data_IF_102011038671
#
_entry.id   IF_102011038671
#
_cell.length_a   1.000
_cell.length_b   1.000
_cell.length_c   1.000
_cell.angle_alpha   90.00
_cell.angle_beta   90.00
_cell.angle_gamma   90.00
#
_symmetry.space_group_name_H-M   'P 1'
#
loop_
_entity.id
_entity.type
_entity.pdbx_description
1 polymer ?
#
# COMPACT_ATOMS: atom_id res chain seq x y z
N UNK A 1 -7.94 13.72 -20.93
CA UNK A 1 -8.49 13.05 -19.90
C UNK A 1 -7.39 12.09 -19.35
N UNK A 2 -7.35 11.42 -17.91
CA UNK A 2 -6.47 11.07 -17.03
C UNK A 2 -6.57 9.14 -17.56
N UNK A 3 -5.41 8.74 -17.73
CA UNK A 3 -5.06 7.40 -18.23
C UNK A 3 -5.59 6.52 -17.71
N UNK A 4 -7.04 5.87 -17.68
CA UNK A 4 -7.30 4.97 -16.76
C UNK A 4 -6.27 3.79 -16.59
N UNK A 5 -5.81 3.61 -15.36
CA UNK A 5 -4.58 2.20 -14.65
C UNK A 5 -5.76 1.39 -15.28
N UNK A 6 -5.28 0.32 -16.46
CA UNK A 6 -5.74 -1.06 -16.59
C UNK A 6 -5.33 -2.04 -15.70
N UNK A 7 -6.33 -2.74 -14.96
CA UNK A 7 -5.67 -3.61 -14.19
C UNK A 7 -5.26 -4.65 -14.86
N UNK A 8 -3.43 -5.13 -14.74
CA UNK A 8 -2.73 -5.30 -15.23
C UNK A 8 -3.30 -7.16 -15.37
N UNK A 9 -3.56 -7.93 -16.66
CA UNK A 9 -3.22 -9.38 -16.70
C UNK A 9 -2.19 -10.24 -16.31
N UNK A 10 -1.63 -10.75 -15.86
CA UNK A 10 -0.84 -11.55 -15.24
C UNK A 10 -0.40 -12.31 -16.41
N UNK A 11 -0.69 -12.71 -17.34
CA UNK A 11 -0.68 -13.65 -18.32
C UNK A 11 0.28 -13.05 -19.35
N UNK A 12 -0.01 -11.81 -19.19
CA UNK A 12 0.41 -10.87 -20.37
C UNK A 12 1.34 -9.60 -20.09
N UNK A 13 2.69 -10.10 -19.37
CA UNK A 13 3.47 -8.85 -19.34
C UNK A 13 3.59 -7.99 -20.53
N UNK A 14 3.13 -6.97 -20.37
CA UNK A 14 3.71 -5.56 -21.40
C UNK A 14 5.16 -5.25 -21.67
N UNK A 15 5.56 -5.26 -22.95
CA UNK A 15 6.45 -4.85 -23.00
C UNK A 15 7.03 -3.29 -22.14
N UNK A 16 7.89 -3.14 -21.25
CA UNK A 16 8.55 -2.40 -20.10
C UNK A 16 8.47 -0.63 -20.60
N UNK A 17 7.24 -0.11 -20.49
CA UNK A 17 7.46 1.66 -20.72
C UNK A 17 8.71 1.83 -19.94
N UNK A 18 9.59 2.98 -20.87
CA UNK A 18 10.21 3.27 -19.58
C UNK A 18 9.49 4.08 -18.62
N UNK A 19 8.14 4.22 -18.22
CA UNK A 19 7.91 4.63 -16.96
C UNK A 19 7.73 3.28 -16.11
N UNK A 20 7.49 2.38 -16.70
CA UNK A 20 7.18 1.48 -16.09
C UNK A 20 8.59 1.06 -15.06
N UNK A 21 9.44 0.81 -16.04
CA UNK A 21 10.67 0.79 -15.00
C UNK A 21 11.30 1.90 -13.81
N UNK A 22 10.86 2.79 -14.02
CA UNK A 22 11.19 4.18 -13.11
C UNK A 22 10.35 3.68 -11.83
N UNK A 23 9.23 2.92 -11.72
CA UNK A 23 8.38 2.34 -10.71
C UNK A 23 8.58 0.94 -10.02
N UNK A 24 9.40 0.32 -10.82
CA UNK A 24 9.99 -0.90 -9.95
C UNK A 24 8.80 -1.75 -10.04
N UNK A 25 9.14 -3.28 -9.07
CA UNK A 25 8.24 -4.31 -8.82
C UNK A 25 7.46 -3.19 -7.38
N UNK A 26 6.03 -3.41 -7.20
CA UNK A 26 5.17 -3.27 -6.61
C UNK A 26 3.78 -4.40 -6.64
N UNK A 27 4.20 -4.85 -4.87
CA UNK A 27 3.28 -5.80 -4.58
C UNK A 27 2.45 -4.74 -3.23
N UNK A 28 0.87 -5.54 -3.90
CA UNK A 28 -0.07 -4.68 -2.48
C UNK A 28 -0.89 -6.05 -1.75
N UNK A 29 -0.94 -6.42 -1.01
CA UNK A 29 -1.20 -7.35 -0.63
C UNK A 29 -2.63 -6.65 0.38
N UNK A 30 -4.43 -7.10 0.17
CA UNK A 30 -5.43 -6.89 0.66
C UNK A 30 -5.48 -7.72 1.52
N UNK A 31 -5.87 -8.04 2.92
CA UNK A 31 -6.75 -8.94 4.01
C UNK A 31 -7.58 -8.48 4.41
N UNK A 32 -8.57 -8.83 5.05
CA UNK A 32 -9.91 -8.40 6.09
C UNK A 32 -9.42 -7.17 6.64
N UNK A 33 -8.60 -7.16 7.78
CA UNK A 33 -8.25 -6.28 8.39
C UNK A 33 -7.11 -5.13 8.04
N UNK A 34 -6.08 -5.43 7.11
CA UNK A 34 -5.10 -4.90 7.18
C UNK A 34 -4.32 -4.73 5.42
N UNK A 35 -3.79 -4.16 4.73
CA UNK A 35 -3.06 -3.97 3.79
C UNK A 35 -1.19 -4.23 3.99
N UNK A 36 -0.67 -4.95 3.07
CA UNK A 36 0.76 -4.55 3.08
C UNK A 36 1.20 -4.18 1.94
N UNK A 37 1.91 -3.33 1.75
CA UNK A 37 2.41 -2.72 0.77
C UNK A 37 4.12 -3.10 0.35
N UNK A 38 4.46 -3.23 -0.22
CA UNK A 38 5.65 -4.27 -0.39
C UNK A 38 6.30 -3.24 -2.06
N UNK A 39 7.43 -2.36 -2.37
CA UNK A 39 7.91 -1.85 -3.03
C UNK A 39 9.03 -1.61 -3.16
N UNK A 40 10.02 -2.11 -4.13
CA UNK A 40 11.01 -1.98 -4.76
C UNK A 40 11.47 -1.06 -6.37
N UNK A 41 12.05 0.32 -5.99
CA UNK A 41 12.53 0.69 -6.73
C UNK A 41 13.77 1.12 -7.33
N UNK A 42 14.25 0.28 -8.49
CA UNK A 42 15.90 0.81 -8.80
C UNK A 42 15.78 1.48 -9.90
N UNK A 43 16.46 2.82 -9.77
CA UNK A 43 16.99 3.83 -10.97
C UNK A 43 18.35 3.67 -11.72
N UNK A 44 19.31 2.23 -11.33
CA UNK A 44 20.28 2.09 -11.66
C UNK A 44 20.48 2.09 -13.78
N UNK A 45 19.29 1.68 -13.56
CA UNK A 45 19.13 1.55 -15.31
C UNK A 45 18.77 2.69 -16.18
N UNK A 46 18.36 3.74 -15.39
CA UNK A 46 18.11 5.50 -15.32
C UNK A 46 19.67 6.13 -15.84
N UNK A 47 20.25 5.70 -14.87
CA UNK A 47 21.87 6.35 -14.52
C UNK A 47 22.59 5.84 -15.94
N UNK A 48 22.55 4.32 -16.16
CA UNK A 48 23.40 4.06 -17.16
C UNK A 48 22.82 4.11 -18.32
N UNK A 49 21.23 4.88 -18.59
CA UNK A 49 20.88 4.95 -20.09
C UNK A 49 21.30 6.38 -21.02
N UNK A 50 21.76 7.11 -19.79
CA UNK A 50 21.91 8.50 -20.85
C UNK A 50 23.69 9.11 -20.38
N UNK A 51 24.47 9.05 -21.73
CA UNK A 51 25.79 9.25 -21.45
C UNK A 51 26.04 10.52 -19.76
N UNK A 52 25.30 11.57 -20.00
CA UNK A 52 25.04 12.45 -19.11
C UNK A 52 24.77 11.74 -17.71
N UNK A 53 24.17 10.94 -17.60
CA UNK A 53 23.83 10.27 -16.36
C UNK A 53 24.56 9.18 -15.92
N UNK A 54 25.27 8.82 -16.80
CA UNK A 54 26.55 7.33 -16.82
C UNK A 54 27.92 7.98 -16.10
N UNK A 55 28.24 9.55 -16.59
CA UNK A 55 29.29 9.74 -15.96
C UNK A 55 28.97 10.07 -14.44
N UNK A 56 27.63 10.68 -14.20
CA UNK A 56 27.37 10.90 -12.68
C UNK A 56 26.89 9.52 -11.80
N UNK A 57 26.71 8.43 -12.36
CA UNK A 57 26.40 7.11 -11.48
C UNK A 57 27.54 6.40 -11.36
N UNK A 58 28.71 6.94 -11.91
CA UNK A 58 30.33 6.57 -12.04
C UNK A 58 30.54 7.39 -10.53
N UNK A 59 30.17 8.84 -10.03
CA UNK A 59 30.39 9.52 -9.34
C UNK A 59 29.70 9.79 -8.80
N UNK A 60 28.67 9.33 -7.73
CA UNK A 60 27.74 9.71 -7.01
C UNK A 60 28.04 11.08 -5.97
N UNK A 61 29.10 11.49 -5.68
CA UNK A 61 29.04 12.44 -4.86
C UNK A 61 28.59 13.88 -5.59
N UNK A 62 28.49 13.45 -7.16
CA UNK A 62 28.16 14.42 -8.27
C UNK A 62 26.61 14.87 -7.99
N UNK A 63 25.60 13.92 -7.46
CA UNK A 63 24.34 13.96 -7.06
C UNK A 63 24.27 14.79 -6.08
N UNK A 64 25.45 15.31 -5.37
CA UNK A 64 24.76 16.47 -4.44
C UNK A 64 24.02 16.08 -3.10
N UNK A 65 23.46 17.01 -2.93
CA UNK A 65 21.95 16.70 -2.01
C UNK A 65 20.67 16.24 -2.87
N UNK A 66 20.37 16.06 -4.42
CA UNK A 66 19.38 15.36 -4.58
C UNK A 66 18.93 13.94 -4.08
N UNK A 67 17.66 14.58 -3.64
CA UNK A 67 16.60 12.98 -3.04
C UNK A 67 15.73 12.88 -4.62
N UNK A 68 15.26 11.37 -4.20
CA UNK A 68 14.01 10.70 -4.68
C UNK A 68 12.77 10.59 -3.52
N UNK A 69 12.06 11.66 -3.33
CA UNK A 69 10.71 11.19 -2.25
C UNK A 69 9.60 10.37 -2.80
N UNK A 70 8.93 9.72 -2.10
CA UNK A 70 8.42 9.13 -2.16
C UNK A 70 6.91 9.16 -1.08
N UNK A 71 5.54 8.96 -1.59
CA UNK A 71 4.55 9.14 -0.68
C UNK A 71 4.07 8.02 -1.25
N UNK A 72 3.59 7.40 0.20
CA UNK A 72 1.99 6.49 0.50
C UNK A 72 0.94 7.63 0.94
N UNK A 73 -0.28 7.36 0.58
CA UNK A 73 -1.10 7.61 1.34
C UNK A 73 -2.16 6.07 1.34
N UNK A 74 -2.26 5.92 2.85
CA UNK A 74 -3.17 4.87 3.26
C UNK A 74 -4.09 5.02 3.83
N UNK A 75 -5.16 3.97 3.70
CA UNK A 75 -6.58 3.91 3.66
C UNK A 75 -6.57 4.01 5.59
N UNK A 76 -5.72 3.78 5.73
CA UNK A 76 -5.92 3.45 7.27
C UNK A 76 -4.27 3.73 7.97
N UNK A 77 -4.17 3.71 9.49
CA UNK A 77 -2.91 3.82 10.15
C UNK A 77 -2.30 3.17 9.92
N UNK A 78 -0.76 3.52 9.80
CA UNK A 78 0.35 2.37 9.66
C UNK A 78 0.35 2.03 11.04
N UNK A 79 0.46 0.71 10.90
CA UNK A 79 0.98 -0.47 11.97
C UNK A 79 2.79 -0.43 12.34
N UNK A 80 3.49 -0.76 10.65
CA UNK A 80 4.63 -1.19 10.62
C UNK A 80 5.11 -0.19 9.09
N UNK A 81 6.69 0.73 9.16
CA UNK A 81 6.73 1.34 8.03
C UNK A 81 8.39 1.34 8.03
N UNK A 82 9.09 1.08 7.07
CA UNK A 82 10.29 1.80 6.70
C UNK A 82 10.38 3.03 6.26
N UNK A 83 9.50 4.17 6.44
CA UNK A 83 9.53 5.15 5.96
C UNK A 83 10.54 6.24 6.62
N UNK A 84 10.89 7.09 6.35
CA UNK A 84 11.98 8.34 6.73
C UNK A 84 11.00 9.20 7.58
N UNK A 85 9.89 9.04 7.05
CA UNK A 85 8.48 10.16 7.77
C UNK A 85 7.26 9.78 7.51
N UNK A 86 6.25 9.99 8.68
CA UNK A 86 4.93 10.11 8.60
C UNK A 86 4.74 11.39 9.36
N UNK A 87 3.00 10.89 8.81
CA UNK A 87 2.50 12.15 9.48
C UNK A 87 1.52 11.87 10.70
N UNK A 88 1.06 12.87 11.71
CA UNK A 88 0.83 12.71 13.05
C UNK A 88 -0.49 12.02 13.06
N UNK A 89 -1.29 11.66 11.93
CA UNK A 89 -2.71 10.81 12.15
C UNK A 89 -1.71 9.34 10.98
N UNK A 90 -0.46 9.25 10.86
CA UNK A 90 -0.10 8.05 10.23
C UNK A 90 -1.02 7.36 9.07
N UNK A 91 -1.77 8.27 8.51
CA UNK A 91 -2.32 8.20 7.21
C UNK A 91 -1.03 8.50 5.90
N UNK A 92 -0.24 9.18 6.07
CA UNK A 92 0.79 9.39 5.16
C UNK A 92 2.37 9.14 5.32
N UNK A 93 3.05 8.38 4.72
CA UNK A 93 4.28 7.80 4.67
C UNK A 93 5.44 8.39 3.66
N UNK A 94 6.17 8.97 4.35
CA UNK A 94 7.08 9.38 3.19
C UNK A 94 8.58 8.91 3.24
N UNK A 95 8.97 8.48 2.23
CA UNK A 95 10.81 8.14 2.08
C UNK A 95 11.17 9.10 1.27
N UNK A 96 12.42 9.39 1.95
CA UNK A 96 13.74 10.46 1.64
C UNK A 96 15.17 9.27 1.08
N UNK A 97 15.14 9.26 -0.40
CA UNK A 97 16.39 8.61 -0.57
C UNK A 97 17.33 9.35 -1.27
N UNK A 98 18.65 9.66 -1.05
CA UNK A 98 19.56 10.40 -1.35
C UNK A 98 20.21 9.73 -2.45
N UNK A 99 20.24 10.48 -3.34
CA UNK A 99 21.03 9.82 -4.87
C UNK A 99 22.21 9.06 -4.82
N UNK A 100 22.32 10.20 -4.19
CA UNK A 100 24.43 9.61 -3.75
C UNK A 100 24.57 8.59 -3.32
N UNK A 101 23.30 8.27 -2.67
CA UNK A 101 23.63 7.25 -1.59
C UNK A 101 22.66 5.41 -2.23
N UNK A 102 21.98 6.33 -2.98
CA UNK A 102 20.67 4.74 -3.69
C UNK A 102 21.12 4.67 -5.21
N UNK A 103 22.84 5.10 -5.52
CA UNK A 103 22.57 5.15 -6.84
C UNK A 103 22.66 3.49 -7.68
N UNK A 104 23.05 2.61 -6.58
CA UNK A 104 23.60 1.40 -6.91
C UNK A 104 22.79 0.37 -5.93
N UNK A 105 21.58 -0.38 -6.51
CA UNK A 105 20.79 -1.29 -5.95
C UNK A 105 19.25 -0.91 -5.81
N UNK A 106 18.23 -1.41 -5.43
CA UNK A 106 16.69 -1.57 -4.83
C UNK A 106 16.91 -0.31 -3.70
N UNK A 107 15.80 0.33 -3.82
CA UNK A 107 15.26 1.12 -3.01
C UNK A 107 13.91 0.76 -2.51
N UNK A 108 14.16 0.11 -1.21
CA UNK A 108 12.71 -0.74 -0.48
C UNK A 108 11.91 0.21 0.41
N UNK A 109 10.54 0.11 -0.26
CA UNK A 109 9.66 0.49 0.60
C UNK A 109 8.37 0.29 1.03
N UNK A 110 8.17 -0.40 2.49
CA UNK A 110 7.44 -1.40 2.78
C UNK A 110 6.67 -0.60 4.02
N UNK A 111 5.74 -1.26 4.07
CA UNK A 111 4.21 -0.16 4.76
C UNK A 111 3.22 -1.41 4.82
N UNK A 112 2.94 -1.66 6.26
CA UNK A 112 1.37 -1.68 6.62
C UNK A 112 0.87 -1.21 7.35
N UNK A 113 -0.57 -1.12 6.86
CA UNK A 113 -1.64 -0.33 7.40
C UNK A 113 -2.53 -1.07 7.83
N UNK A 114 -3.48 -0.45 8.82
CA UNK A 114 -5.13 -1.25 9.14
C UNK A 114 -5.58 -0.77 8.09
N UNK A 115 -6.82 -1.80 8.11
CA UNK A 115 -8.12 -1.40 7.19
C UNK A 115 -8.92 -0.98 8.06
N UNK A 116 -9.78 0.11 7.41
CA UNK A 116 -10.90 0.43 8.45
C UNK A 116 -11.46 -0.64 8.38
N UNK A 117 -12.37 -0.83 9.04
CA UNK A 117 -13.43 -1.93 9.27
C UNK A 117 -14.69 -1.49 8.44
N UNK A 118 -14.79 -2.99 7.36
CA UNK A 118 -15.82 -2.94 6.75
C UNK A 118 -17.11 -3.23 6.81
N UNK A 119 -17.12 -3.95 8.06
CA UNK A 119 -18.85 -4.12 8.62
C UNK A 119 -19.23 -3.02 9.53
N UNK A 120 -20.22 -2.90 9.04
CA UNK A 120 -20.78 -1.83 10.12
C UNK A 120 -21.38 -2.43 11.08
N UNK A 121 -21.26 -1.12 12.34
CA UNK A 121 -21.48 -2.15 13.79
C UNK A 121 -23.04 -2.24 13.99
N UNK A 122 -23.64 -1.74 12.98
CA UNK A 122 -25.06 -1.89 13.11
C UNK A 122 -25.53 -3.55 12.57
N UNK A 123 -24.95 -4.27 11.79
CA UNK A 123 -25.02 -5.39 11.53
C UNK A 123 -25.52 -6.59 12.34
N UNK A 124 -24.92 -6.67 13.77
CA UNK A 124 -25.36 -6.99 14.73
C UNK A 124 -26.48 -6.39 15.38
N UNK A 125 -26.73 -5.66 14.85
CA UNK A 125 -28.74 -5.35 15.33
C UNK A 125 -29.50 -6.11 14.93
N UNK A 126 -29.21 -6.48 13.40
CA UNK A 126 -30.11 -7.27 12.44
C UNK A 126 -30.40 -8.54 13.57
N UNK A 127 -29.18 -9.17 14.34
CA UNK A 127 -28.91 -10.67 14.56
C UNK A 127 -29.66 -10.52 15.64
N UNK A 128 -30.27 -9.49 16.53
CA UNK A 128 -31.16 -9.13 17.61
C UNK A 128 -32.77 -9.50 17.60
N UNK A 129 -33.31 -8.83 16.16
CA UNK A 129 -34.69 -9.27 16.02
C UNK A 129 -34.84 -10.71 16.19
N UNK A 130 -34.16 -11.45 15.14
CA UNK A 130 -34.82 -13.28 15.41
C UNK A 130 -34.49 -13.69 16.93
N UNK A 131 -33.38 -13.27 16.98
CA UNK A 131 -32.98 -13.58 18.55
C UNK A 131 -34.18 -13.64 19.32
N UNK A 132 -34.96 -12.13 19.69
CA UNK A 132 -35.50 -11.62 20.43
C UNK A 132 -36.92 -12.72 20.34
N UNK A 133 -37.30 -12.56 18.61
CA UNK A 133 -38.49 -13.43 18.12
C UNK A 133 -38.71 -14.99 18.39
N UNK A 134 -37.54 -15.40 18.57
CA UNK A 134 -37.37 -17.23 19.28
C UNK A 134 -37.27 -17.14 20.39
N UNK A 135 -36.67 -16.71 21.30
CA UNK A 135 -36.92 -16.65 22.50
C UNK A 135 -38.12 -16.22 23.19
N UNK A 136 -39.10 -15.06 22.52
CA UNK A 136 -40.23 -15.14 22.65
C UNK A 136 -41.57 -15.87 22.57
N UNK A 137 -41.24 -16.97 21.22
CA UNK A 137 -41.90 -17.86 20.60
C UNK A 137 -41.65 -19.18 21.64
N UNK A 138 -40.67 -19.42 21.77
CA UNK A 138 -40.21 -20.47 23.04
C UNK A 138 -40.67 -20.30 24.09
N UNK A 139 -40.91 -19.38 24.61
CA UNK A 139 -41.24 -18.45 26.02
C UNK A 139 -42.73 -18.60 26.10
N UNK A 140 -43.48 -18.50 24.51
CA UNK A 140 -45.11 -18.84 25.05
C UNK A 140 -45.63 -20.19 24.65
N UNK A 141 -44.87 -20.95 24.10
CA UNK A 141 -45.05 -22.32 23.96
C UNK A 141 -44.96 -23.05 25.21
N UNK A 142 -43.93 -22.61 26.09
CA UNK A 142 -43.96 -23.18 27.74
C UNK A 142 -45.27 -22.85 28.49
N UNK A 143 -45.98 -21.74 28.19
CA UNK A 143 -46.80 -21.39 29.03
C UNK A 143 -47.98 -21.88 28.24
N UNK A 144 -48.51 -22.61 27.28
CA UNK A 144 -49.37 -23.45 26.91
C UNK A 144 -49.57 -25.12 26.99
N UNK A 145 -48.09 -25.74 27.40
CA UNK A 145 -47.89 -26.73 28.03
C UNK A 145 -47.77 -27.39 29.57
N UNK A 146 -48.42 -26.12 30.18
CA UNK A 146 -48.08 -26.14 31.99
C UNK A 146 -49.65 -25.59 32.52
#
# INVERSE_FOLDING_TARGET
SFPQRQLRDASKPDKRVQAEVLFGESAMVISDDNITYNREVDISWLLQSNPATKSIAKMPALFGKSSLTFILNLPGEAQESNASSQSEDKLRLEWNFLLKENTTGPMPMTARAALPASKPPWLFLLAILPLVFLVQNMRNRKKVEG
#
